data_IF_115656488057
#
_entry.id   IF_115656488057
#
_cell.length_a   1.000
_cell.length_b   1.000
_cell.length_c   1.000
_cell.angle_alpha   90.00
_cell.angle_beta   90.00
_cell.angle_gamma   90.00
#
_symmetry.space_group_name_H-M   'P 1'
#
loop_
_entity.id
_entity.type
_entity.pdbx_description
1 polymer ?
#
# COMPACT_ATOMS: atom_id res chain seq x y z
N UNK A 1 -30.00 19.26 -3.75
CA UNK A 1 -29.76 17.59 -4.09
C UNK A 1 -29.72 17.35 -5.47
N UNK A 2 -29.91 17.49 -6.54
CA UNK A 2 -29.57 17.31 -8.36
C UNK A 2 -28.03 17.23 -8.11
N UNK A 3 -27.21 18.02 -7.47
CA UNK A 3 -26.07 18.33 -8.05
C UNK A 3 -25.46 17.15 -6.97
N UNK A 4 -25.19 17.05 -5.71
CA UNK A 4 -25.11 15.98 -5.31
C UNK A 4 -25.56 14.69 -5.54
N UNK A 5 -26.65 14.25 -5.80
CA UNK A 5 -27.08 13.18 -6.22
C UNK A 5 -27.23 12.32 -7.65
N UNK A 6 -27.20 13.23 -8.77
CA UNK A 6 -26.95 13.05 -10.00
C UNK A 6 -25.81 13.39 -10.75
N UNK A 7 -25.00 14.36 -10.05
CA UNK A 7 -24.05 15.04 -11.22
C UNK A 7 -22.41 15.09 -10.36
N UNK A 8 -22.30 15.11 -8.88
CA UNK A 8 -20.84 14.68 -8.10
C UNK A 8 -20.84 13.24 -7.91
N UNK A 9 -21.81 12.63 -8.03
CA UNK A 9 -21.39 11.14 -7.68
C UNK A 9 -22.06 10.29 -9.03
N UNK A 10 -21.37 10.48 -9.79
CA UNK A 10 -21.95 9.88 -11.16
C UNK A 10 -20.92 8.46 -11.01
N UNK A 11 -21.06 7.56 -10.21
CA UNK A 11 -20.66 6.31 -10.60
C UNK A 11 -20.94 6.01 -12.10
N UNK A 12 -19.91 5.18 -12.22
CA UNK A 12 -20.22 4.16 -13.60
C UNK A 12 -20.90 3.18 -13.48
N UNK A 13 -21.85 2.16 -14.08
CA UNK A 13 -22.11 0.99 -13.42
C UNK A 13 -20.67 -0.21 -13.06
N UNK A 14 -20.64 -0.32 -12.36
CA UNK A 14 -19.30 -1.84 -11.79
C UNK A 14 -19.55 -2.57 -12.67
N UNK A 15 -17.73 -2.71 -13.61
CA UNK A 15 -17.44 -3.57 -14.51
C UNK A 15 -18.11 -4.96 -14.08
N UNK A 16 -18.43 -6.13 -14.73
CA UNK A 16 -18.83 -7.48 -13.94
C UNK A 16 -17.52 -7.67 -13.59
N UNK A 17 -16.41 -7.83 -14.29
CA UNK A 17 -14.93 -8.24 -14.43
C UNK A 17 -14.05 -7.93 -13.64
N UNK A 18 -14.71 -7.36 -12.44
CA UNK A 18 -13.27 -7.57 -11.17
C UNK A 18 -12.44 -8.54 -10.73
N UNK A 19 -11.11 -7.87 -10.47
CA UNK A 19 -10.13 -9.01 -10.62
C UNK A 19 -9.98 -9.45 -8.83
N UNK A 20 -9.45 -10.47 -8.92
CA UNK A 20 -8.49 -9.98 -7.08
C UNK A 20 -7.07 -9.50 -7.73
N UNK A 21 -6.97 -8.18 -6.66
CA UNK A 21 -5.84 -7.81 -6.61
C UNK A 21 -4.15 -8.32 -7.58
N UNK A 22 -3.87 -9.57 -6.66
CA UNK A 22 -2.45 -10.24 -7.00
C UNK A 22 -2.79 -10.64 -9.08
N UNK A 23 -4.06 -10.68 -9.52
CA UNK A 23 -3.90 -11.42 -10.78
C UNK A 23 -3.57 -9.83 -11.30
N UNK A 24 -3.53 -8.79 -11.31
CA UNK A 24 -3.42 -7.25 -11.83
C UNK A 24 -1.60 -7.29 -11.78
N UNK A 25 -1.18 -7.62 -10.83
CA UNK A 25 0.69 -8.49 -10.53
C UNK A 25 0.75 -8.92 -11.30
N UNK A 26 0.25 -10.35 -11.56
CA UNK A 26 0.74 -11.69 -12.27
C UNK A 26 0.50 -11.26 -13.78
N UNK A 27 -0.67 -10.17 -14.43
CA UNK A 27 -0.40 -9.72 -15.59
C UNK A 27 0.31 -9.10 -16.20
N UNK A 28 1.24 -8.24 -14.82
CA UNK A 28 2.70 -7.41 -15.64
C UNK A 28 3.40 -8.01 -15.62
N UNK A 29 3.16 -9.24 -14.37
CA UNK A 29 4.56 -10.23 -14.87
C UNK A 29 4.82 -11.05 -15.79
N UNK A 30 3.58 -11.42 -16.60
CA UNK A 30 3.72 -12.00 -18.03
C UNK A 30 3.97 -10.84 -19.09
N UNK A 31 3.70 -9.69 -18.74
CA UNK A 31 4.32 -8.28 -19.42
C UNK A 31 5.52 -8.36 -19.86
N UNK A 32 5.88 -7.72 -18.49
CA UNK A 32 7.31 -7.63 -18.08
C UNK A 32 8.16 -8.39 -17.20
N UNK A 33 8.20 -9.84 -17.83
CA UNK A 33 9.17 -10.40 -16.30
C UNK A 33 10.36 -9.60 -16.14
N UNK A 34 11.02 -9.87 -16.79
CA UNK A 34 12.10 -9.10 -16.11
C UNK A 34 12.69 -7.87 -16.31
N UNK A 35 11.78 -6.95 -16.10
CA UNK A 35 11.81 -5.75 -15.15
C UNK A 35 11.74 -5.88 -13.87
N UNK A 36 12.76 -4.91 -13.42
CA UNK A 36 12.64 -4.90 -11.73
C UNK A 36 11.19 -3.86 -11.25
N UNK A 37 10.83 -5.21 -10.64
CA UNK A 37 9.60 -4.39 -9.96
C UNK A 37 9.59 -4.33 -8.76
N UNK A 38 10.95 -4.71 -8.03
CA UNK A 38 11.04 -4.17 -5.81
C UNK A 38 12.82 -3.93 -6.31
N UNK A 39 13.02 -3.01 -5.57
CA UNK A 39 14.30 -2.54 -4.72
C UNK A 39 14.37 -2.39 -3.33
N UNK A 40 15.37 -2.77 -2.78
CA UNK A 40 15.84 -2.70 -1.53
C UNK A 40 16.70 -2.64 -1.09
N UNK A 41 17.52 -1.54 -0.49
CA UNK A 41 19.13 -1.22 -0.62
C UNK A 41 20.02 -1.99 -1.85
N UNK A 42 20.73 -2.77 -1.66
CA UNK A 42 21.30 -3.28 -3.11
C UNK A 42 20.74 -4.87 -3.61
N UNK A 43 19.66 -5.10 -3.30
CA UNK A 43 19.10 -6.14 -3.47
C UNK A 43 17.70 -5.32 -4.20
N UNK A 44 17.83 -6.52 -5.59
CA UNK A 44 16.81 -6.02 -6.86
C UNK A 44 15.89 -7.72 -7.12
N UNK A 45 14.67 -7.48 -6.79
CA UNK A 45 13.81 -8.54 -7.41
C UNK A 45 13.27 -7.84 -8.91
N UNK A 46 13.06 -8.74 -10.45
CA UNK A 46 12.42 -8.87 -11.72
C UNK A 46 11.06 -9.78 -10.93
N UNK A 47 9.98 -9.09 -11.75
CA UNK A 47 8.87 -9.67 -12.05
C UNK A 47 8.54 -10.57 -11.59
N UNK A 48 9.29 -11.60 -12.62
CA UNK A 48 9.21 -12.86 -12.38
C UNK A 48 9.48 -13.41 -11.48
N UNK A 49 11.15 -12.69 -10.74
CA UNK A 49 11.77 -13.72 -9.40
C UNK A 49 10.27 -12.99 -8.05
N UNK A 50 10.12 -12.00 -7.87
CA UNK A 50 9.19 -11.53 -7.07
C UNK A 50 7.96 -12.78 -6.95
N UNK A 51 7.47 -12.80 -7.94
CA UNK A 51 6.36 -13.89 -8.26
C UNK A 51 6.94 -15.08 -7.85
N UNK A 52 7.81 -15.78 -8.38
CA UNK A 52 8.55 -17.14 -8.37
C UNK A 52 7.97 -17.55 -6.50
N UNK A 53 8.99 -16.38 -5.98
CA UNK A 53 9.01 -16.37 -4.38
C UNK A 53 7.71 -16.07 -3.61
N UNK A 54 6.75 -15.88 -4.10
CA UNK A 54 5.24 -15.44 -3.64
C UNK A 54 4.79 -16.30 -3.65
N UNK A 55 4.89 -17.32 -5.13
CA UNK A 55 4.10 -18.36 -5.36
C UNK A 55 4.70 -19.67 -4.40
N UNK A 56 5.74 -19.90 -4.69
CA UNK A 56 6.26 -20.58 -3.31
C UNK A 56 5.67 -20.70 -2.20
N UNK A 57 6.00 -19.43 -1.83
CA UNK A 57 5.08 -18.94 -0.14
C UNK A 57 3.85 -19.48 -0.51
N UNK A 58 3.02 -19.18 -1.30
CA UNK A 58 1.07 -19.26 -1.48
C UNK A 58 1.07 -20.57 -1.77
N UNK A 59 1.75 -21.65 -2.26
CA UNK A 59 1.48 -23.19 -1.82
C UNK A 59 1.98 -23.63 -0.71
N UNK A 60 2.79 -23.24 -0.19
CA UNK A 60 3.22 -23.60 1.36
C UNK A 60 2.17 -23.02 2.07
N UNK A 61 1.41 -21.67 1.77
CA UNK A 61 0.69 -21.47 2.68
C UNK A 61 -0.86 -22.17 2.55
N UNK A 62 -1.00 -22.34 0.98
CA UNK A 62 -2.18 -23.35 0.84
C UNK A 62 -1.86 -24.58 1.66
N UNK A 63 -1.14 -25.25 1.41
CA UNK A 63 -0.61 -26.55 2.15
C UNK A 63 -1.04 -26.88 4.02
N UNK A 64 -0.73 -25.51 4.09
CA UNK A 64 -1.23 -24.73 5.76
C UNK A 64 -2.46 -24.68 5.98
N UNK A 65 -3.46 -24.83 5.25
CA UNK A 65 -4.70 -24.86 5.04
C UNK A 65 -5.46 -22.94 4.74
N UNK A 66 -4.53 -22.59 4.20
CA UNK A 66 -4.90 -20.89 4.30
C UNK A 66 -6.25 -20.86 3.16
N UNK A 67 -6.83 -20.45 3.11
CA UNK A 67 -8.25 -20.16 2.69
C UNK A 67 -8.96 -18.83 2.37
N UNK A 68 -9.80 -18.79 1.20
CA UNK A 68 -10.40 -17.48 1.38
C UNK A 68 -11.16 -16.94 2.61
N UNK A 69 -11.21 -15.63 3.02
CA UNK A 69 -11.03 -14.81 4.08
C UNK A 69 -10.82 -15.58 5.40
N UNK A 70 -9.98 -16.23 5.09
CA UNK A 70 -8.37 -16.50 6.56
C UNK A 70 -7.29 -15.34 6.87
N UNK A 71 -7.54 -15.14 7.92
CA UNK A 71 -6.61 -13.94 7.64
C UNK A 71 -5.14 -14.44 8.32
N UNK A 72 -4.05 -13.75 7.63
CA UNK A 72 -2.63 -14.21 8.04
C UNK A 72 -1.98 -13.17 8.13
N UNK A 73 -1.07 -12.65 9.76
CA UNK A 73 -0.90 -12.09 10.19
C UNK A 73 0.97 -12.15 9.20
N UNK A 74 1.33 -10.74 8.93
CA UNK A 74 3.11 -10.52 8.56
C UNK A 74 3.33 -9.49 9.47
N UNK A 75 4.53 -9.79 10.33
CA UNK A 75 5.17 -9.35 11.21
C UNK A 75 6.77 -9.26 11.00
N UNK A 76 6.92 -8.71 9.56
CA UNK A 76 8.49 -8.45 9.58
C UNK A 76 9.57 -7.30 9.59
N UNK A 77 10.33 -7.75 9.55
CA UNK A 77 11.46 -6.19 9.10
C UNK A 77 10.96 -5.55 7.51
N UNK A 78 11.34 -4.41 7.41
CA UNK A 78 10.87 -4.00 5.83
C UNK A 78 12.33 -4.43 5.34
N UNK A 79 11.91 -5.36 4.22
CA UNK A 79 12.59 -6.00 3.53
C UNK A 79 11.93 -6.79 1.78
N UNK A 80 12.46 -7.12 0.69
CA UNK A 80 11.70 -7.89 0.18
C UNK A 80 10.96 -9.17 0.58
N UNK A 81 11.25 -9.32 1.25
CA UNK A 81 10.33 -10.86 1.95
C UNK A 81 9.04 -10.06 2.65
N UNK A 82 8.55 -8.89 3.08
CA UNK A 82 7.44 -8.07 3.50
C UNK A 82 6.10 -8.59 2.05
N UNK A 83 7.03 -7.86 0.94
CA UNK A 83 6.50 -7.67 0.01
C UNK A 83 5.63 -9.35 -0.82
N UNK A 84 7.02 -10.11 -0.62
CA UNK A 84 6.94 -11.56 -0.68
C UNK A 84 5.69 -12.35 -0.25
N UNK A 85 5.71 -12.19 1.23
CA UNK A 85 4.46 -12.08 2.16
C UNK A 85 3.13 -12.13 1.84
N UNK A 86 3.24 -10.74 2.26
CA UNK A 86 1.58 -9.70 1.11
C UNK A 86 1.43 -10.72 -0.08
N UNK A 87 1.85 -10.90 -1.09
CA UNK A 87 1.77 -11.27 -2.95
C UNK A 87 1.45 -12.59 -2.29
N UNK A 88 2.05 -13.43 -1.64
CA UNK A 88 1.93 -14.71 -1.39
C UNK A 88 0.61 -14.95 -0.22
N UNK A 89 0.16 -14.29 0.41
CA UNK A 89 -0.72 -14.43 1.38
C UNK A 89 -2.56 -14.41 0.30
N UNK A 90 -2.20 -13.30 -0.53
CA UNK A 90 -3.15 -12.74 -1.60
C UNK A 90 -3.34 -14.03 -2.80
N UNK A 91 -2.44 -14.96 -2.95
CA UNK A 91 -2.06 -15.74 -4.31
C UNK A 91 -2.90 -17.12 -3.68
N UNK A 92 -2.41 -17.43 -2.31
CA UNK A 92 -2.74 -18.34 -1.39
C UNK A 92 -4.36 -18.11 -1.01
N UNK A 93 -5.30 -16.98 -1.58
CA UNK A 93 -6.46 -16.52 -1.74
C UNK A 93 -6.69 -16.11 0.30
N UNK A 94 -5.70 -15.88 1.14
CA UNK A 94 -6.27 -15.43 2.47
C UNK A 94 -6.18 -13.54 2.14
N UNK A 95 -6.66 -13.37 3.61
CA UNK A 95 -5.89 -11.71 3.67
C UNK A 95 -5.19 -11.44 4.65
N UNK A 96 -4.40 -10.79 4.49
CA UNK A 96 -2.77 -10.19 4.94
C UNK A 96 -3.37 -9.33 6.17
N UNK A 97 -2.87 -9.75 7.42
CA UNK A 97 -2.79 -8.81 8.57
C UNK A 97 -1.32 -8.20 8.79
N UNK A 98 -1.29 -6.70 8.56
CA UNK A 98 0.22 -6.65 8.61
C UNK A 98 0.18 -5.91 9.89
N UNK A 99 1.72 -6.37 10.83
CA UNK A 99 1.62 -5.83 11.69
C UNK A 99 3.14 -4.92 11.65
N UNK A 100 3.11 -4.00 12.67
CA UNK A 100 4.36 -3.29 12.20
C UNK A 100 5.54 -3.51 13.90
N UNK A 101 6.70 -4.21 13.62
CA UNK A 101 8.18 -4.41 14.60
C UNK A 101 7.98 -3.53 15.48
N UNK A 102 7.79 -1.77 15.17
CA UNK A 102 7.85 -0.98 16.16
C UNK A 102 6.99 -0.77 16.78
N UNK A 103 5.65 -1.58 17.14
CA UNK A 103 4.69 -1.19 17.85
C UNK A 103 4.73 -1.93 19.41
N UNK A 104 4.41 -1.69 19.85
CA UNK A 104 4.27 -2.07 21.46
C UNK A 104 4.10 -3.63 21.46
N UNK A 105 4.70 -4.44 22.01
CA UNK A 105 4.01 -5.33 21.90
C UNK A 105 2.38 -5.89 22.66
N UNK A 106 2.29 -5.14 23.71
CA UNK A 106 0.48 -4.90 24.17
C UNK A 106 -0.49 -5.25 22.80
N UNK A 107 0.25 -3.92 21.99
CA UNK A 107 -0.69 -3.69 20.67
C UNK A 107 -0.86 -5.09 19.84
N UNK A 108 0.53 -5.46 19.35
CA UNK A 108 0.76 -6.57 18.38
C UNK A 108 0.01 -7.62 19.10
N UNK A 109 -0.15 -8.18 20.51
CA UNK A 109 -0.73 -9.55 20.87
C UNK A 109 -2.24 -9.17 20.67
N UNK A 110 -2.72 -7.69 20.86
CA UNK A 110 -4.61 -7.72 20.98
C UNK A 110 -4.53 -8.10 19.60
N UNK A 111 -3.50 -7.22 18.23
CA UNK A 111 -4.48 -7.38 17.13
C UNK A 111 -4.20 -9.29 16.87
N UNK A 112 -3.44 -9.94 16.74
CA UNK A 112 -3.46 -11.42 16.49
C UNK A 112 -4.52 -11.82 17.50
N UNK A 113 -4.73 -11.38 19.05
CA UNK A 113 -6.21 -11.98 19.40
C UNK A 113 -7.57 -11.69 18.73
N UNK A 114 -7.53 -10.36 18.34
CA UNK A 114 -8.32 -9.88 17.84
C UNK A 114 -8.79 -10.58 16.28
N UNK A 115 -7.65 -10.70 15.16
CA UNK A 115 -7.53 -11.09 13.99
C UNK A 115 -7.57 -12.60 14.15
N UNK A 116 -7.20 -13.13 14.85
CA UNK A 116 -7.03 -14.84 14.88
C UNK A 116 -6.30 -15.62 14.04
N UNK A 117 -5.61 -14.80 13.20
CA UNK A 117 -4.76 -15.56 12.21
C UNK A 117 -4.61 -17.11 12.34
N UNK A 118 -4.25 -17.91 11.18
CA UNK A 118 -4.42 -19.20 11.00
C UNK A 118 -2.88 -19.72 11.49
N UNK A 119 -2.41 -18.56 10.48
CA UNK A 119 -0.75 -18.93 11.06
C UNK A 119 -0.53 -17.22 10.91
N UNK A 120 1.23 -16.99 11.31
CA UNK A 120 2.07 -15.41 11.39
C UNK A 120 2.96 -15.60 10.79
N UNK A 121 3.43 -15.06 9.41
CA UNK A 121 4.92 -14.76 8.56
C UNK A 121 5.78 -13.96 9.64
N UNK A 122 6.30 -14.67 10.31
CA UNK A 122 7.57 -13.78 11.20
C UNK A 122 8.88 -14.21 10.30
N UNK A 123 9.58 -12.94 10.70
CA UNK A 123 11.13 -13.02 10.39
C UNK A 123 11.92 -12.85 12.18
N UNK A 124 13.35 -12.99 12.30
CA UNK A 124 13.72 -13.06 13.20
C UNK A 124 13.41 -11.79 14.48
N UNK A 125 13.18 -10.53 13.91
CA UNK A 125 12.75 -9.23 14.21
C UNK A 125 10.79 -9.00 14.72
N UNK A 126 10.32 -9.73 13.46
CA UNK A 126 8.97 -9.99 13.86
C UNK A 126 8.84 -11.02 15.14
N UNK A 127 9.39 -12.10 15.30
CA UNK A 127 9.02 -12.43 16.39
C UNK A 127 9.94 -12.27 17.67
N UNK A 128 10.68 -11.71 17.50
CA UNK A 128 11.00 -10.47 18.62
C UNK A 128 10.29 -9.90 19.54
N UNK A 129 9.80 -9.00 18.33
CA UNK A 129 8.34 -7.88 18.55
C UNK A 129 6.85 -8.42 18.82
N UNK A 130 6.87 -9.50 18.61
CA UNK A 130 5.65 -10.43 19.28
C UNK A 130 6.06 -10.99 20.11
N UNK A 131 7.18 -11.69 20.58
CA UNK A 131 7.14 -11.96 21.95
C UNK A 131 6.97 -13.45 21.87
N UNK A 132 7.56 -14.53 22.99
CA UNK A 132 7.17 -16.35 22.93
C UNK A 132 5.80 -16.39 23.12
N UNK A 133 5.16 -15.38 24.60
CA UNK A 133 3.65 -15.36 24.70
C UNK A 133 2.80 -15.31 23.72
N UNK A 134 2.87 -14.26 23.03
CA UNK A 134 1.99 -13.70 21.39
C UNK A 134 2.08 -15.24 20.94
N UNK A 135 2.96 -15.69 20.47
CA UNK A 135 3.07 -16.21 19.33
C UNK A 135 2.67 -18.30 19.93
N UNK A 136 2.64 -18.75 21.13
CA UNK A 136 2.55 -19.54 21.74
C UNK A 136 1.01 -20.09 20.96
N UNK A 137 1.59 -21.65 20.41
CA UNK A 137 0.26 -21.94 19.56
C UNK A 137 0.06 -21.41 18.70
N UNK A 138 0.65 -20.53 17.82
CA UNK A 138 0.30 -20.54 16.51
C UNK A 138 1.88 -20.90 15.59
N UNK A 139 1.16 -21.45 14.60
CA UNK A 139 1.54 -21.44 13.70
C UNK A 139 2.54 -20.42 12.58
N UNK A 140 3.77 -21.16 13.00
CA UNK A 140 4.91 -19.66 12.57
C UNK A 140 5.98 -20.71 11.16
N UNK A 141 5.79 -19.40 10.41
CA UNK A 141 6.85 -19.60 8.74
C UNK A 141 7.08 -18.21 8.88
N UNK A 142 8.94 -18.10 8.64
CA UNK A 142 9.73 -16.94 8.30
C UNK A 142 9.55 -17.05 6.25
N UNK A 143 9.02 -15.94 5.92
CA UNK A 143 9.01 -15.89 4.66
C UNK A 143 10.46 -15.63 3.55
N UNK A 144 11.88 -15.76 4.53
CA UNK A 144 12.83 -15.79 4.56
C UNK A 144 13.70 -17.39 3.82
N UNK A 145 12.88 -17.72 5.09
CA UNK A 145 12.86 -19.49 4.27
C UNK A 145 12.48 -20.01 3.02
N UNK A 146 14.11 -20.32 2.00
CA UNK A 146 13.69 -20.75 1.07
C UNK A 146 12.91 -22.51 0.67
N UNK A 147 11.80 -22.36 0.40
CA UNK A 147 10.81 -23.02 0.00
C UNK A 147 11.37 -24.27 -1.49
N UNK A 148 11.09 -25.22 -1.26
CA UNK A 148 11.15 -26.05 -2.35
C UNK A 148 9.44 -26.56 -2.66
N UNK A 149 9.03 -24.97 -3.00
CA UNK A 149 7.27 -25.54 -3.82
C UNK A 149 7.35 -24.78 -5.21
N UNK A 150 6.17 -25.38 -5.76
CA UNK A 150 6.02 -24.89 -7.19
C UNK A 150 6.34 -23.27 -6.91
N UNK A 151 6.65 -22.81 -8.26
CA UNK A 151 7.06 -21.15 -8.53
C UNK A 151 5.87 -20.82 -9.65
N UNK A 152 5.07 -21.70 -9.80
CA UNK A 152 3.69 -21.47 -10.71
C UNK A 152 2.45 -21.03 -9.87
N UNK A 153 1.57 -20.06 -10.48
CA UNK A 153 0.80 -19.24 -9.95
C UNK A 153 -0.20 -20.51 -9.29
N UNK A 154 -0.29 -20.17 -8.05
CA UNK A 154 -1.39 -21.21 -7.42
C UNK A 154 -3.02 -20.79 -7.96
N UNK A 155 -3.90 -22.14 -8.32
CA UNK A 155 -5.30 -21.54 -8.82
C UNK A 155 -5.95 -22.13 -7.47
N UNK A 156 -6.60 -21.04 -6.88
CA UNK A 156 -7.44 -21.31 -5.63
C UNK A 156 -8.98 -21.13 -6.48
N UNK A 157 -9.94 -22.26 -6.62
CA UNK A 157 -10.54 -21.80 -7.25
C UNK A 157 -11.91 -21.53 -6.56
N UNK A 158 -12.29 -20.95 -5.56
CA UNK A 158 -13.22 -20.52 -4.54
C UNK A 158 -12.91 -18.95 -4.19
N UNK A 159 -11.75 -18.59 -4.50
CA UNK A 159 -11.38 -17.37 -4.68
C UNK A 159 -12.16 -15.98 -5.37
N UNK A 160 -12.67 -15.20 -4.74
CA UNK A 160 -12.94 -14.11 -5.86
C UNK A 160 -12.96 -12.65 -5.00
N UNK A 161 -13.14 -12.09 -6.10
CA UNK A 161 -12.98 -10.39 -5.51
C UNK A 161 -13.71 -10.10 -4.71
N UNK A 162 -14.76 -10.51 -4.46
CA UNK A 162 -15.24 -10.44 -2.98
C UNK A 162 -14.66 -10.80 -1.58
N UNK A 163 -14.04 -11.65 -1.89
CA UNK A 163 -13.03 -12.08 -0.42
C UNK A 163 -11.71 -10.97 -0.30
N UNK A 164 -12.15 -10.97 1.31
CA UNK A 164 -10.57 -10.26 2.05
C UNK A 164 -9.59 -10.59 1.64
N UNK A 165 -8.97 -9.31 1.30
CA UNK A 165 -7.48 -8.89 0.53
C UNK A 165 -6.32 -8.50 1.93
N UNK A 166 -6.98 -7.69 2.93
CA UNK A 166 -6.31 -7.37 4.16
C UNK A 166 -7.12 -7.09 5.11
N UNK A 167 -6.87 -6.99 6.58
CA UNK A 167 -7.34 -6.40 7.38
C UNK A 167 -6.08 -5.55 8.04
N UNK A 168 -6.05 -3.98 8.20
CA UNK A 168 -5.57 -3.00 8.80
C UNK A 168 -6.16 -2.64 10.17
N UNK A 169 -5.57 -2.33 10.93
CA UNK A 169 -6.26 -2.19 12.49
C UNK A 169 -5.98 -0.06 12.64
N UNK A 170 -6.82 -0.05 13.02
CA UNK A 170 -6.88 1.74 13.24
C UNK A 170 -7.43 2.11 14.64
N UNK A 171 -7.37 3.60 14.89
CA UNK A 171 -7.53 3.75 17.15
C UNK A 171 -8.75 3.76 16.48
N UNK A 172 -9.55 2.58 17.74
CA UNK A 172 -10.68 2.66 17.61
C UNK A 172 -11.13 3.87 18.50
N UNK A 173 -12.26 4.44 18.20
CA UNK A 173 -13.03 5.65 18.87
C UNK A 173 -13.34 5.48 20.74
N UNK A 174 -13.74 4.01 21.18
CA UNK A 174 -13.30 3.80 22.31
C UNK A 174 -11.97 3.43 22.44
N UNK A 175 -10.93 3.47 22.02
CA UNK A 175 -9.82 3.65 22.08
C UNK A 175 -9.16 1.81 22.23
N UNK A 176 -9.68 0.97 22.12
CA UNK A 176 -9.54 -0.04 21.95
C UNK A 176 -9.29 -0.18 19.85
N UNK A 177 -8.33 -0.51 19.59
CA UNK A 177 -7.83 -0.87 18.09
C UNK A 177 -8.99 -1.68 17.28
N UNK A 178 -9.50 -1.44 16.09
CA UNK A 178 -10.85 -1.98 15.28
C UNK A 178 -10.03 -2.54 13.63
N UNK A 179 -9.76 -3.77 13.17
CA UNK A 179 -9.84 -4.32 12.23
C UNK A 179 -10.26 -4.07 11.15
N UNK A 180 -10.44 -3.10 10.42
CA UNK A 180 -10.69 -3.01 9.17
C UNK A 180 -10.81 -3.65 7.87
N UNK A 181 -11.57 -4.08 7.59
CA UNK A 181 -11.48 -5.76 6.66
C UNK A 181 -11.45 -5.18 5.30
N UNK A 182 -10.81 -5.46 4.48
CA UNK A 182 -11.14 -4.68 2.99
C UNK A 182 -10.97 -5.92 1.83
N UNK A 183 -12.20 -5.89 0.87
CA UNK A 183 -11.89 -6.98 0.11
C UNK A 183 -11.06 -6.65 -1.38
N UNK A 184 -10.97 -7.32 -1.87
CA UNK A 184 -10.28 -7.52 -3.47
C UNK A 184 -10.61 -6.18 -4.23
N UNK A 185 -12.32 -6.46 -4.24
CA UNK A 185 -12.44 -5.43 -5.56
C UNK A 185 -12.57 -4.14 -5.10
N UNK A 186 -12.70 -3.68 -4.06
CA UNK A 186 -12.64 -2.36 -3.41
C UNK A 186 -11.17 -1.60 -3.90
N UNK A 187 -10.16 -2.32 -3.76
CA UNK A 187 -8.56 -2.34 -4.02
C UNK A 187 -8.71 -2.21 -5.65
N UNK A 188 -8.59 -3.17 -6.12
CA UNK A 188 -9.18 -3.09 -8.06
C UNK A 188 -10.11 -1.72 -8.18
N UNK A 189 -11.17 -1.71 -7.89
CA UNK A 189 -12.14 -0.36 -8.46
C UNK A 189 -11.09 0.70 -8.16
N UNK A 190 -10.70 1.20 -6.72
CA UNK A 190 -9.45 1.98 -6.53
C UNK A 190 -8.27 2.18 -7.70
N UNK A 191 -7.55 1.00 -8.23
CA UNK A 191 -6.62 0.53 -8.62
C UNK A 191 -7.15 1.59 -9.89
N UNK A 192 -7.95 1.24 -10.93
CA UNK A 192 -8.78 1.80 -12.11
C UNK A 192 -9.06 2.95 -11.72
N UNK A 193 -9.80 3.88 -10.65
CA UNK A 193 -10.28 5.20 -10.26
C UNK A 193 -8.69 5.99 -10.17
N UNK A 194 -7.75 5.49 -10.00
CA UNK A 194 -6.46 6.28 -9.80
C UNK A 194 -5.71 6.20 -11.21
N UNK A 195 -5.68 4.89 -12.09
CA UNK A 195 -4.13 4.38 -12.97
C UNK A 195 -3.93 6.19 -14.24
N UNK A 196 -5.64 6.80 -14.20
CA UNK A 196 -5.52 7.80 -14.86
C UNK A 196 -5.14 9.04 -14.47
N UNK A 197 -5.40 9.29 -13.19
CA UNK A 197 -4.58 10.32 -12.09
C UNK A 197 -3.25 10.40 -11.66
N UNK A 198 -3.06 9.28 -11.73
CA UNK A 198 -1.06 9.24 -11.14
C UNK A 198 -0.65 9.00 -12.34
N UNK A 199 -1.36 8.26 -13.29
CA UNK A 199 -0.51 7.95 -14.47
C UNK A 199 0.67 6.42 -14.38
N UNK A 200 0.30 6.19 -13.38
CA UNK A 200 1.94 5.30 -13.04
C UNK A 200 1.96 4.27 -14.44
N UNK A 201 3.68 3.86 -14.76
CA UNK A 201 3.87 3.47 -16.17
C UNK A 201 4.82 2.65 -15.44
N UNK A 202 5.58 1.67 -16.44
CA UNK A 202 6.51 0.29 -16.24
C UNK A 202 8.28 1.96 -16.00
N UNK A 203 7.93 2.94 -16.10
CA UNK A 203 8.86 3.91 -16.42
C UNK A 203 8.88 4.55 -14.93
N UNK A 204 8.16 4.38 -14.40
CA UNK A 204 8.07 4.92 -12.86
C UNK A 204 8.46 4.17 -11.89
N UNK A 205 9.41 4.99 -10.79
CA UNK A 205 9.89 4.26 -9.66
C UNK A 205 8.99 5.26 -8.42
N UNK A 206 8.31 3.99 -7.60
CA UNK A 206 7.11 4.49 -6.65
C UNK A 206 7.99 4.43 -5.53
N UNK A 207 8.05 5.16 -4.28
CA UNK A 207 8.87 4.97 -3.17
C UNK A 207 7.53 4.15 -2.13
N UNK A 208 7.59 3.09 -1.63
CA UNK A 208 7.55 2.53 -0.26
C UNK A 208 8.12 3.70 0.64
N UNK A 209 6.99 3.91 1.20
CA UNK A 209 7.42 4.93 2.33
C UNK A 209 6.82 4.63 3.49
N UNK A 210 5.18 4.25 3.74
CA UNK A 210 4.50 4.51 4.34
C UNK A 210 4.48 2.96 5.40
N UNK A 211 4.34 3.20 6.59
CA UNK A 211 4.22 1.54 7.14
C UNK A 211 3.54 0.58 6.91
N UNK A 212 4.03 -0.52 6.94
CA UNK A 212 3.31 -1.53 6.07
C UNK A 212 2.15 -1.80 7.05
N UNK A 213 1.72 -1.16 8.34
CA UNK A 213 0.81 -1.03 8.87
C UNK A 213 -0.06 -0.10 8.92
N UNK A 214 -0.02 0.56 7.92
CA UNK A 214 -1.01 1.81 7.41
C UNK A 214 -1.59 2.01 6.18
N UNK A 215 -2.69 2.00 5.83
CA UNK A 215 -3.08 1.67 4.18
C UNK A 215 -2.75 2.98 3.13
N UNK A 216 -1.77 3.73 3.42
CA UNK A 216 -1.26 4.30 2.05
C UNK A 216 -0.35 3.36 1.68
N UNK A 217 0.54 2.52 2.61
CA UNK A 217 1.36 1.40 2.00
C UNK A 217 0.75 0.78 0.79
N UNK A 218 -0.56 0.34 1.02
CA UNK A 218 -1.71 -0.37 0.01
C UNK A 218 -1.23 0.26 -1.56
N UNK A 219 -1.54 1.57 -1.60
CA UNK A 219 -1.74 2.70 -2.13
C UNK A 219 -0.12 2.55 -3.04
N UNK A 220 1.23 2.76 -1.95
CA UNK A 220 2.51 2.56 -2.60
C UNK A 220 2.93 0.86 -3.57
N UNK A 221 2.48 0.00 -2.94
CA UNK A 221 2.03 -1.18 -3.38
C UNK A 221 1.91 -1.65 -4.74
N UNK A 222 0.26 -1.63 -4.33
CA UNK A 222 -0.41 -1.66 -6.06
C UNK A 222 -0.68 -0.93 -6.93
N UNK A 223 -0.34 0.89 -6.74
CA UNK A 223 0.05 1.79 -7.57
C UNK A 223 1.32 1.25 -8.43
N UNK A 224 2.35 0.68 -7.59
CA UNK A 224 3.82 0.31 -8.91
C UNK A 224 3.30 -0.99 -9.16
N UNK A 225 3.23 -2.35 -8.47
CA UNK A 225 3.32 -3.51 -8.74
C UNK A 225 1.90 -3.76 -9.98
N UNK A 226 1.19 -3.39 -9.80
CA UNK A 226 -0.22 -3.49 -11.27
C UNK A 226 -0.29 -2.52 -12.44
N UNK A 227 1.30 -1.51 -12.31
CA UNK A 227 1.25 -0.75 -13.34
C UNK A 227 2.95 -1.42 -14.13
N UNK A 228 3.36 -2.14 -13.61
CA UNK A 228 5.29 -2.28 -14.03
C UNK A 228 5.88 -1.76 -13.83
N UNK A 229 5.75 -0.70 -12.75
CA UNK A 229 6.56 0.30 -12.10
C UNK A 229 7.41 -0.93 -11.43
N UNK A 230 9.11 0.24 -10.95
CA UNK A 230 9.65 -0.30 -9.83
C UNK A 230 9.16 0.09 -8.25
N UNK A 231 9.03 -0.31 -7.62
CA UNK A 231 8.82 -0.51 -5.95
C UNK A 231 10.35 -0.12 -5.68
N UNK A 232 10.85 1.24 -4.84
CA UNK A 232 11.54 1.44 -4.11
C UNK A 232 11.57 1.51 -2.63
N UNK A 233 11.77 0.22 -1.91
CA UNK A 233 11.62 0.15 -0.37
C UNK A 233 12.62 1.34 0.50
N UNK A 234 11.61 2.42 0.72
CA UNK A 234 13.04 3.01 1.99
C UNK A 234 13.77 2.28 2.70
N UNK A 235 14.72 2.52 3.61
CA UNK A 235 15.03 1.84 4.94
C UNK A 235 14.74 3.35 5.29
N UNK A 236 16.04 3.15 7.10
CA UNK A 236 15.51 4.36 7.90
C UNK A 236 16.45 5.46 7.73
N UNK A 237 17.79 5.23 7.21
CA UNK A 237 18.44 6.16 6.73
C UNK A 237 17.87 7.16 5.83
N UNK A 238 16.74 6.96 5.02
CA UNK A 238 15.90 8.07 4.36
C UNK A 238 14.96 8.89 5.74
N UNK A 239 14.88 8.23 6.47
CA UNK A 239 14.32 9.83 7.72
C UNK A 239 15.73 10.24 8.50
N UNK A 240 16.52 9.90 8.23
CA UNK A 240 17.81 10.64 9.61
C UNK A 240 17.56 12.26 9.07
N UNK A 241 17.20 12.67 7.72
CA UNK A 241 17.39 13.90 7.69
C UNK A 241 16.39 14.35 6.22
N UNK A 242 15.83 15.87 6.16
CA UNK A 242 15.37 15.67 4.91
C UNK A 242 16.04 16.33 3.70
N UNK A 243 16.87 16.49 3.84
CA UNK A 243 18.50 16.92 3.28
C UNK A 243 18.79 15.04 2.29
N UNK A 244 18.79 14.13 3.50
CA UNK A 244 18.80 13.21 3.20
C UNK A 244 17.58 12.40 2.34
N UNK A 245 16.90 12.71 2.42
CA UNK A 245 15.73 11.81 1.93
C UNK A 245 15.35 12.36 0.56
N UNK A 246 15.77 13.73 0.53
CA UNK A 246 16.14 14.57 -1.22
C UNK A 246 17.24 13.65 -1.82
N UNK A 247 18.47 13.73 -1.00
CA UNK A 247 19.19 13.08 -2.14
C UNK A 247 19.26 11.57 -2.44
N UNK A 248 18.35 10.68 -1.44
CA UNK A 248 18.08 9.53 -1.34
C UNK A 248 17.37 9.77 -2.63
N UNK A 249 16.00 10.79 -2.92
CA UNK A 249 15.17 10.41 -4.11
C UNK A 249 15.60 10.80 -5.21
N UNK A 250 16.58 11.51 -5.46
CA UNK A 250 17.83 11.87 -6.30
C UNK A 250 18.81 10.59 -6.81
N UNK A 251 19.09 9.44 -5.95
CA UNK A 251 19.95 8.74 -6.12
C UNK A 251 18.98 7.49 -6.92
N UNK A 252 17.87 7.61 -6.31
CA UNK A 252 17.27 5.85 -6.74
C UNK A 252 16.00 6.47 -8.00
N UNK A 253 16.34 7.59 -8.16
CA UNK A 253 15.46 8.37 -9.56
C UNK A 253 14.11 8.43 -8.93
N UNK A 254 13.50 8.71 -7.80
CA UNK A 254 12.43 8.30 -7.31
C UNK A 254 11.31 8.99 -8.42
N UNK A 255 10.16 8.62 -8.86
CA UNK A 255 9.31 9.50 -9.43
C UNK A 255 8.05 9.74 -9.14
N UNK A 256 7.59 8.86 -8.39
CA UNK A 256 6.27 9.16 -7.58
C UNK A 256 6.44 8.34 -5.85
N UNK A 257 5.62 9.51 -4.86
CA UNK A 257 5.59 8.94 -3.70
C UNK A 257 4.20 10.13 -3.23
N UNK A 258 3.48 9.20 -2.44
CA UNK A 258 2.50 9.33 -1.40
C UNK A 258 3.51 9.41 0.19
N UNK A 259 2.87 10.72 0.40
CA UNK A 259 3.58 11.30 2.03
C UNK A 259 2.05 11.61 2.77
N UNK A 260 2.45 11.47 4.01
CA UNK A 260 1.84 12.44 5.18
C UNK A 260 1.96 13.81 4.61
N UNK A 261 0.72 14.25 5.20
CA UNK A 261 1.02 15.82 4.79
C UNK A 261 1.94 16.59 5.83
N UNK A 262 2.30 16.16 6.92
CA UNK A 262 2.99 16.59 7.57
C UNK A 262 4.50 16.70 7.26
N UNK A 263 4.70 15.74 7.08
CA UNK A 263 6.01 14.87 6.19
C UNK A 263 6.67 15.83 4.42
N UNK A 264 5.21 15.95 3.95
CA UNK A 264 5.40 16.92 2.94
C UNK A 264 5.66 18.19 3.14
N UNK A 265 5.27 19.41 3.82
CA UNK A 265 5.77 20.36 4.14
C UNK A 265 6.50 20.76 4.95
N UNK A 266 7.46 19.98 5.04
CA UNK A 266 8.98 19.93 5.32
C UNK A 266 9.97 20.03 4.05
N UNK A 267 9.49 19.72 3.34
CA UNK A 267 9.53 19.41 1.57
C UNK A 267 9.40 21.27 1.14
N UNK A 268 8.10 21.08 1.29
CA UNK A 268 7.13 22.35 0.43
C UNK A 268 8.51 23.13 0.19
N UNK A 269 9.26 24.25 0.79
CA UNK A 269 10.34 25.26 0.28
C UNK A 269 11.66 24.67 0.07
N UNK A 270 11.94 23.04 0.06
CA UNK A 270 12.91 23.28 -0.86
C UNK A 270 13.23 22.34 -2.53
N UNK A 271 14.04 22.79 -2.68
CA UNK A 271 14.30 22.36 -4.04
C UNK A 271 14.03 20.68 -4.55
N UNK A 272 13.18 20.45 -5.16
CA UNK A 272 13.11 18.52 -5.37
C UNK A 272 13.68 18.20 -6.73
N UNK A 273 13.84 17.26 -6.54
CA UNK A 273 14.62 16.23 -7.76
C UNK A 273 13.98 16.34 -9.32
N UNK A 274 14.59 16.75 -10.64
CA UNK A 274 13.24 16.69 -11.18
C UNK A 274 13.10 15.02 -11.96
N UNK A 275 13.86 14.22 -11.38
CA UNK A 275 13.10 13.12 -11.79
C UNK A 275 11.62 12.58 -10.92
N UNK A 276 11.59 13.53 -10.26
CA UNK A 276 10.11 13.43 -8.87
C UNK A 276 8.58 13.78 -10.08
N UNK A 277 7.93 13.33 -10.65
CA UNK A 277 6.98 13.92 -11.48
C UNK A 277 5.64 14.01 -10.76
N UNK A 278 5.63 13.28 -9.53
CA UNK A 278 4.11 13.29 -8.75
C UNK A 278 4.03 13.10 -7.38
N UNK A 279 3.81 13.60 -6.63
CA UNK A 279 3.65 13.62 -4.66
C UNK A 279 2.11 13.65 -4.83
N UNK A 280 1.74 12.84 -4.00
CA UNK A 280 0.33 12.36 -3.56
C UNK A 280 0.38 12.89 -1.82
N UNK A 281 -0.38 13.90 -1.18
CA UNK A 281 -0.07 13.83 0.68
C UNK A 281 -2.02 13.66 0.90
N UNK A 282 -1.58 13.44 1.92
CA UNK A 282 -2.91 12.91 2.34
C UNK A 282 -2.76 12.73 4.17
N UNK A 283 -3.68 12.01 5.04
CA UNK A 283 -3.90 11.85 6.17
C UNK A 283 -4.00 12.64 7.34
N UNK A 284 -3.63 14.11 7.00
CA UNK A 284 -3.78 15.34 7.79
C UNK A 284 -4.48 16.87 6.67
N UNK A 285 -4.82 17.68 7.22
CA UNK A 285 -4.84 19.00 6.70
C UNK A 285 -3.77 19.45 6.42
N UNK A 286 -3.44 20.27 5.10
CA UNK A 286 -2.74 20.70 4.43
C UNK A 286 -2.51 22.36 5.22
N UNK A 287 -1.27 22.82 5.38
CA UNK A 287 -1.24 23.94 6.12
C UNK A 287 -1.13 25.04 5.03
N UNK A 288 -1.74 26.16 4.60
CA UNK A 288 -1.72 27.30 3.98
C UNK A 288 -0.62 27.71 3.51
N UNK A 289 0.37 27.84 4.82
CA UNK A 289 1.80 27.92 4.68
C UNK A 289 3.04 27.45 3.76
N UNK A 290 2.30 26.14 4.28
CA UNK A 290 2.99 25.05 3.21
C UNK A 290 2.93 25.41 1.77
N UNK A 291 1.61 25.43 1.05
CA UNK A 291 1.23 25.67 0.17
C UNK A 291 2.20 26.80 -0.63
N UNK A 292 1.95 27.86 0.33
CA UNK A 292 2.65 29.36 -0.04
C UNK A 292 3.95 28.96 -0.32
N UNK A 293 4.52 28.10 0.22
CA UNK A 293 6.07 28.05 -0.08
C UNK A 293 6.22 27.29 -1.15
N UNK A 294 5.39 26.11 -1.32
CA UNK A 294 5.76 25.19 -2.68
C UNK A 294 5.02 26.33 -3.92
N UNK A 295 4.10 27.21 -3.33
CA UNK A 295 4.06 28.14 -4.44
C UNK A 295 5.33 29.06 -5.24
N UNK A 296 5.69 29.50 -4.23
CA UNK A 296 7.29 30.54 -4.07
C UNK A 296 8.58 29.82 -4.50
N UNK A 297 8.52 28.51 -4.64
CA UNK A 297 9.43 28.16 -5.83
C UNK A 297 9.81 28.76 -7.41
N UNK A 298 10.90 28.94 -7.56
CA UNK A 298 11.22 29.46 -8.64
C UNK A 298 11.83 28.18 -9.64
N UNK A 299 11.98 27.58 -9.17
CA UNK A 299 12.65 25.67 -9.44
C UNK A 299 11.44 24.69 -10.27
N UNK A 300 11.75 23.77 -10.53
CA UNK A 300 10.86 22.38 -10.92
C UNK A 300 10.24 22.26 -10.00
N UNK A 301 8.96 21.89 -10.29
CA UNK A 301 7.60 21.52 -9.28
C UNK A 301 6.62 20.07 -9.91
N UNK A 302 7.29 19.24 -9.14
CA UNK A 302 6.36 17.68 -9.11
C UNK A 302 4.75 18.31 -9.51
N UNK A 303 4.28 17.82 -9.74
CA UNK A 303 1.98 17.36 -9.59
C UNK A 303 2.15 17.37 -7.93
N UNK A 304 0.96 18.14 -7.85
CA UNK A 304 0.82 17.46 -6.16
C UNK A 304 -0.64 17.54 -6.28
N UNK A 305 -0.91 16.14 -5.69
CA UNK A 305 -2.42 15.89 -5.38
C UNK A 305 -2.35 15.55 -3.69
N UNK A 306 -3.58 16.51 -3.45
CA UNK A 306 -4.25 16.12 -1.90
C UNK A 306 -5.09 15.28 -2.17
N UNK A 307 -5.32 14.18 -1.03
CA UNK A 307 -5.79 12.84 -1.25
C UNK A 307 -6.73 13.08 0.57
N UNK A 308 -8.06 12.42 0.38
CA UNK A 308 -8.62 12.11 1.51
C UNK A 308 -9.30 10.71 1.80
N UNK A 309 -9.25 9.98 2.51
CA UNK A 309 -10.12 8.64 2.93
C UNK A 309 -9.31 8.18 3.90
N UNK A 310 -10.81 7.66 4.68
CA UNK A 310 -10.86 6.70 5.83
C UNK A 310 -10.44 5.81 5.03
N UNK A 311 -9.41 4.67 5.97
CA UNK A 311 -9.07 2.88 5.96
C UNK A 311 -10.44 2.49 5.18
N UNK A 312 -11.52 2.79 5.88
CA UNK A 312 -13.18 2.21 6.27
C UNK A 312 -13.65 2.39 4.37
N UNK A 313 -12.84 3.39 3.88
CA UNK A 313 -13.28 3.51 1.93
C UNK A 313 -11.95 3.26 1.55
N UNK A 314 -11.03 2.02 1.46
CA UNK A 314 -9.87 1.71 0.90
C UNK A 314 -9.17 2.92 0.55
N UNK A 315 -8.15 3.60 1.34
CA UNK A 315 -6.97 4.55 1.48
C UNK A 315 -7.47 5.63 0.60
N UNK A 316 -8.21 5.88 -0.09
CA UNK A 316 -8.77 7.29 -0.98
C UNK A 316 -9.90 6.91 -1.24
N UNK A 317 -10.74 8.35 -0.61
CA UNK A 317 -11.97 8.71 -1.49
C UNK A 317 -12.08 10.07 -2.17
N UNK A 318 -11.60 11.14 -1.91
CA UNK A 318 -11.56 12.23 -2.74
C UNK A 318 -10.06 12.93 -3.11
N UNK A 319 -9.93 13.69 -4.26
CA UNK A 319 -8.97 14.04 -4.95
C UNK A 319 -8.92 15.38 -5.16
N UNK A 320 -7.66 16.48 -5.03
CA UNK A 320 -7.41 17.33 -5.73
C UNK A 320 -6.16 17.73 -6.39
N UNK A 321 -5.85 18.24 -7.27
CA UNK A 321 -4.80 18.60 -7.66
C UNK A 321 -5.05 20.28 -7.55
N UNK A 322 -3.55 20.28 -6.26
CA UNK A 322 -3.12 21.39 -6.07
C UNK A 322 -2.32 22.49 -7.15
N UNK A 323 -3.34 23.17 -8.21
CA UNK A 323 -2.50 23.97 -9.17
C UNK A 323 -2.44 25.40 -8.80
N UNK A 324 -3.14 26.11 -7.29
CA UNK A 324 -2.90 27.42 -6.56
C UNK A 324 -2.90 27.27 -5.17
N UNK A 325 -2.35 28.70 -4.47
CA UNK A 325 -2.51 28.61 -3.49
C UNK A 325 -4.07 28.53 -2.62
N UNK A 326 -5.16 28.88 -3.57
CA UNK A 326 -6.44 29.06 -2.68
C UNK A 326 -6.72 27.19 -3.16
N UNK A 327 -6.13 26.46 -3.07
CA UNK A 327 -6.76 25.37 -3.41
C UNK A 327 -6.29 24.07 -1.72
N UNK A 328 -5.71 25.34 -0.99
CA UNK A 328 -5.13 24.28 0.24
C UNK A 328 -6.41 24.13 0.80
N UNK A 329 -7.66 24.31 1.21
CA UNK A 329 -8.50 24.00 1.36
C UNK A 329 -9.61 22.96 0.97
N UNK A 330 -8.80 22.27 -0.18
CA UNK A 330 -9.76 21.27 -0.66
C UNK A 330 -9.71 19.80 -1.00
N UNK A 331 -9.97 19.21 -0.17
CA UNK A 331 -10.27 17.54 -0.17
C UNK A 331 -10.65 17.46 -1.49
N UNK A 332 -11.03 18.01 -2.76
CA UNK A 332 -11.42 17.50 -3.79
C UNK A 332 -12.41 17.62 -4.33
N UNK A 333 -12.49 16.18 -5.32
CA UNK A 333 -14.06 15.36 -5.73
C UNK A 333 -13.90 14.02 -5.54
N UNK A 334 -14.73 13.30 -5.52
CA UNK A 334 -15.05 11.90 -5.09
C UNK A 334 -13.86 11.22 -6.59
N UNK A 335 -12.91 10.08 -5.72
CA UNK A 335 -12.43 9.16 -7.03
C UNK A 335 -13.18 8.76 -7.71
N UNK A 336 -13.35 7.75 -9.49
CA UNK A 336 -14.17 6.92 -9.49
C UNK A 336 -15.07 5.86 -8.88
N UNK A 337 -16.10 5.48 -9.17
CA UNK A 337 -17.04 4.71 -8.48
C UNK A 337 -17.02 5.15 -6.88
N UNK A 338 -16.58 6.45 -6.26
CA UNK A 338 -16.63 6.81 -5.57
C UNK A 338 -18.11 8.18 -5.23
N UNK A 339 -18.73 7.84 -4.27
CA UNK A 339 -19.48 8.70 -3.84
C UNK A 339 -19.29 9.59 -2.39
N UNK A 340 -19.90 11.19 -2.49
CA UNK A 340 -19.42 11.76 -1.05
C UNK A 340 -20.95 12.67 -1.01
N UNK A 341 -21.50 12.23 -0.04
CA UNK A 341 -22.00 12.67 0.52
C UNK A 341 -22.53 13.53 1.82
N UNK A 342 -23.25 14.94 1.58
CA UNK A 342 -23.16 16.31 2.95
C UNK A 342 -24.36 16.27 3.27
N UNK A 343 -24.73 15.34 4.48
CA UNK A 343 -25.89 15.18 4.83
C UNK A 343 -26.01 16.20 5.97
N UNK A 344 -27.56 16.81 6.41
CA UNK A 344 -27.91 17.76 7.80
C UNK A 344 -27.93 17.13 8.88
#
# INVERSE_FOLDING_TARGET
RTLLLKTWNVTEPGSSDALCIHQLFEQQVQKMPDVTALEYQTQRLSYAELNARANQLAHQLIAQGVAPDQRVAICVSRSPAMVVGMLAVLKAGGAYVPLDTAYPVERLTHILNDAKPVLVLADEAGQEALGEEALAGLLILDPNTPLDQPDSNPQVSALTPQHLAYVIYTSGSTGQPKGVTIEHQAIYQRSLGFDETYAVTAQDRVLQFSSFAFDASVEEFFSSLCNGATLVMRDDSWLASVQAFIALIRQHRITVMSLPTLFWSELAALPLPECLRLIIMGGEAVKKSAIQAWFAQKTYRPRLLNTYGPTENTVIATCKAILSPEDAGSIGRPVKNTGIYLLD
#
